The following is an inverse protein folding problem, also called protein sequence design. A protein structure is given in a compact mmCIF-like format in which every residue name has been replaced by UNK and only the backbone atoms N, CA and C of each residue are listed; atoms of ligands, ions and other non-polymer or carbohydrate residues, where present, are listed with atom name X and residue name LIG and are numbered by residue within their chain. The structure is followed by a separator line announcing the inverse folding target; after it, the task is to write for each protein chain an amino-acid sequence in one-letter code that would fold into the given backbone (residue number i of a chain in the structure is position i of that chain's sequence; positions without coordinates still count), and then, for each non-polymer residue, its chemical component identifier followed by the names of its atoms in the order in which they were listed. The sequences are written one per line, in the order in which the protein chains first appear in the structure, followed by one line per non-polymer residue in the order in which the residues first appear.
data_IF_757245763990
#
_entry.id   IF_757245763990
#
_cell.length_a   1.000
_cell.length_b   1.000
_cell.length_c   1.000
_cell.angle_alpha   90.00
_cell.angle_beta   90.00
_cell.angle_gamma   90.00
#
_symmetry.space_group_name_H-M   'P 1'
#
loop_
_entity.id
_entity.type
_entity.pdbx_description
1 polymer ?
#
# COMPACT_ATOMS: atom_id res chain seq x y z
N UNK A 1 65.24 -7.23 -6.71
CA UNK A 1 64.99 -7.62 -5.68
C UNK A 1 62.93 -7.88 -4.82
N UNK A 2 63.37 -9.04 -4.23
CA UNK A 2 62.07 -9.23 -3.05
C UNK A 2 60.66 -9.49 -3.57
N UNK A 3 59.98 -9.67 -3.74
CA UNK A 3 59.80 -11.23 -3.01
C UNK A 3 58.60 -11.24 -1.95
N UNK A 4 57.59 -11.87 -1.80
CA UNK A 4 56.88 -12.40 -0.79
C UNK A 4 54.75 -11.71 -1.11
N UNK A 5 53.97 -12.50 -1.22
CA UNK A 5 54.10 -14.11 -0.61
C UNK A 5 52.26 -14.19 -0.15
N UNK A 6 51.72 -15.66 -1.21
CA UNK A 6 50.21 -15.82 -1.25
C UNK A 6 49.67 -15.86 0.83
N UNK A 7 48.39 -16.23 0.44
CA UNK A 7 48.03 -17.62 0.94
C UNK A 7 46.60 -17.08 1.35
N UNK A 8 45.95 -18.22 0.32
CA UNK A 8 44.00 -18.24 0.60
C UNK A 8 43.75 -18.50 2.23
N UNK A 9 42.80 -18.34 2.64
CA UNK A 9 41.80 -19.00 3.72
C UNK A 9 40.32 -18.59 3.17
N UNK A 10 39.81 -19.95 3.10
CA UNK A 10 38.64 -19.97 2.63
C UNK A 10 37.47 -20.65 4.77
N UNK A 11 36.79 -19.64 4.92
CA UNK A 11 35.81 -20.03 5.99
C UNK A 11 34.36 -19.93 5.59
N UNK A 12 33.45 -20.34 4.68
CA UNK A 12 32.92 -21.66 5.50
C UNK A 12 31.62 -20.68 6.53
N UNK A 13 30.01 -21.34 5.84
CA UNK A 13 28.99 -21.41 7.21
C UNK A 13 29.00 -20.70 8.44
N UNK A 14 28.30 -19.46 8.59
CA UNK A 14 27.54 -19.11 9.21
C UNK A 14 26.16 -18.39 9.02
N UNK A 15 24.77 -19.01 9.04
CA UNK A 15 23.29 -18.76 8.53
C UNK A 15 23.51 -17.63 9.85
N UNK A 16 23.83 -16.33 9.70
CA UNK A 16 23.18 -15.10 10.74
C UNK A 16 21.28 -15.13 10.56
N UNK A 17 20.99 -15.81 11.39
CA UNK A 17 19.59 -15.51 11.77
C UNK A 17 19.40 -13.96 12.31
N UNK A 18 18.91 -13.02 11.27
CA UNK A 18 18.67 -11.64 11.30
C UNK A 18 17.19 -11.97 12.19
N UNK A 19 17.47 -11.83 13.56
CA UNK A 19 16.44 -11.52 14.82
C UNK A 19 16.23 -9.78 14.60
N UNK A 20 15.17 -9.27 13.55
CA UNK A 20 15.29 -7.95 14.22
C UNK A 20 14.10 -7.93 15.03
N UNK A 21 14.87 -7.90 16.15
CA UNK A 21 13.68 -6.89 17.13
C UNK A 21 13.53 -5.60 17.05
N UNK A 22 12.63 -4.97 15.86
CA UNK A 22 12.14 -3.58 15.81
C UNK A 22 11.14 -3.67 16.63
N UNK A 23 11.33 -3.24 17.83
CA UNK A 23 10.15 -2.37 18.82
C UNK A 23 10.15 -0.92 18.52
N UNK A 24 9.47 -0.74 17.25
CA UNK A 24 9.48 0.83 16.80
C UNK A 24 8.06 0.97 16.50
N UNK A 25 6.90 -0.30 17.11
CA UNK A 25 5.23 0.07 17.04
C UNK A 25 4.90 -0.32 18.10
N UNK A 26 5.05 0.29 19.36
CA UNK A 26 4.54 -0.47 20.78
C UNK A 26 4.51 0.91 21.28
N UNK A 27 3.09 1.16 21.49
CA UNK A 27 2.07 2.07 22.49
C UNK A 27 2.14 1.36 23.58
N UNK A 28 2.96 1.51 24.21
CA UNK A 28 2.86 0.75 25.97
C UNK A 28 1.41 0.75 27.17
N UNK A 29 0.85 -0.28 27.16
CA UNK A 29 -0.16 -0.27 28.16
C UNK A 29 0.33 -0.80 29.34
N UNK A 30 0.06 -0.37 30.31
CA UNK A 30 0.51 -0.70 32.04
C UNK A 30 -0.23 -1.68 31.92
N UNK A 31 0.99 -2.49 32.20
CA UNK A 31 0.40 -4.18 33.02
C UNK A 31 -1.29 -3.97 33.64
N UNK A 32 -1.34 -5.04 33.75
CA UNK A 32 -2.10 -6.25 34.73
C UNK A 32 -1.93 -7.31 34.10
N UNK A 33 -1.49 -8.70 34.51
CA UNK A 33 -1.34 -9.80 33.97
C UNK A 33 -2.29 -11.01 34.51
N UNK A 34 -2.70 -11.71 34.20
CA UNK A 34 -3.64 -12.63 34.66
C UNK A 34 -3.37 -13.69 33.30
N UNK A 35 -3.12 -14.41 33.51
CA UNK A 35 -3.71 -16.25 33.20
C UNK A 35 -3.55 -16.77 31.93
N UNK A 36 -2.71 -17.76 31.21
CA UNK A 36 -2.50 -19.12 31.20
C UNK A 36 -3.12 -19.25 29.73
N UNK A 37 -1.75 -20.02 28.90
CA UNK A 37 -2.72 -20.54 27.52
C UNK A 37 -2.27 -20.41 26.21
N UNK A 38 -1.13 -21.79 26.16
CA UNK A 38 -0.85 -21.54 24.53
C UNK A 38 -1.70 -22.30 23.67
N UNK A 39 -1.53 -21.71 21.95
CA UNK A 39 -2.81 -21.84 20.99
C UNK A 39 -2.50 -21.46 20.30
N UNK A 40 -1.91 -22.07 18.92
CA UNK A 40 -1.78 -22.20 17.71
C UNK A 40 -2.64 -21.10 16.65
N UNK A 41 -1.88 -20.16 16.40
CA UNK A 41 -2.96 -19.30 15.87
C UNK A 41 -3.46 -20.07 14.54
N UNK A 42 -4.49 -20.71 13.89
CA UNK A 42 -4.99 -21.18 12.87
C UNK A 42 -5.67 -19.68 12.43
N UNK A 43 -5.14 -19.21 10.81
CA UNK A 43 -5.77 -18.81 10.12
C UNK A 43 -7.26 -19.39 9.80
N UNK A 44 -8.23 -18.23 9.99
CA UNK A 44 -9.66 -17.97 10.27
C UNK A 44 -9.60 -16.63 10.16
N UNK A 45 -10.98 -16.09 9.12
CA UNK A 45 -12.03 -16.72 7.78
C UNK A 45 -11.44 -15.80 6.90
N UNK A 46 -11.24 -16.08 5.27
CA UNK A 46 -11.30 -15.48 4.07
C UNK A 46 -12.85 -15.31 3.52
N UNK A 47 -13.89 -15.72 4.61
CA UNK A 47 -15.23 -15.75 3.72
C UNK A 47 -16.06 -14.87 3.80
N UNK A 48 -15.60 -13.09 4.25
CA UNK A 48 -16.24 -12.05 4.37
C UNK A 48 -15.42 -11.36 3.05
N UNK A 49 -15.45 -11.83 2.06
CA UNK A 49 -14.98 -10.62 0.61
C UNK A 49 -15.83 -11.46 -0.54
N UNK A 50 -16.11 -11.93 -0.76
CA UNK A 50 -17.29 -12.72 -1.65
C UNK A 50 -18.05 -11.18 -2.46
N UNK A 51 -18.19 -10.23 -1.43
CA UNK A 51 -18.89 -9.23 -1.94
C UNK A 51 -18.18 -8.27 -3.40
N UNK A 52 -16.85 -8.13 -3.28
CA UNK A 52 -16.32 -7.61 -4.61
C UNK A 52 -15.94 -8.61 -6.04
N UNK A 53 -16.49 -9.25 -5.86
CA UNK A 53 -16.99 -10.04 -7.06
C UNK A 53 -17.40 -9.50 -8.81
N UNK A 54 -16.76 -8.45 -9.08
CA UNK A 54 -17.55 -7.63 -10.05
C UNK A 54 -16.62 -8.58 -11.40
N UNK A 55 -17.42 -9.91 -11.57
CA UNK A 55 -17.63 -10.78 -12.89
C UNK A 55 -18.34 -10.03 -13.76
N UNK A 56 -18.78 -8.63 -13.70
CA UNK A 56 -19.48 -8.38 -14.47
C UNK A 56 -19.58 -8.54 -16.37
N UNK A 57 -19.47 -9.77 -16.94
CA UNK A 57 -19.74 -10.17 -18.04
C UNK A 57 -19.72 -9.28 -19.45
N UNK A 58 -18.29 -9.47 -19.93
CA UNK A 58 -18.17 -9.17 -21.48
C UNK A 58 -17.78 -10.29 -22.28
N UNK A 59 -19.18 -10.68 -23.04
CA UNK A 59 -19.15 -11.50 -24.25
C UNK A 59 -17.78 -12.95 -24.32
N UNK A 60 -18.01 -13.57 -23.66
CA UNK A 60 -18.21 -15.15 -24.86
C UNK A 60 -16.53 -15.39 -25.17
N UNK A 61 -15.73 -16.12 -24.78
CA UNK A 61 -14.72 -16.87 -25.24
C UNK A 61 -14.51 -18.20 -24.86
N UNK A 62 -14.54 -19.00 -24.58
CA UNK A 62 -14.29 -20.20 -23.77
C UNK A 62 -12.90 -20.37 -23.70
N UNK A 63 -12.18 -20.50 -22.56
CA UNK A 63 -10.93 -20.88 -22.39
C UNK A 63 -10.67 -20.75 -20.84
N UNK A 64 -10.83 -21.90 -20.15
CA UNK A 64 -10.29 -22.13 -18.63
C UNK A 64 -9.14 -21.65 -18.28
N UNK A 65 -8.86 -20.55 -17.21
CA UNK A 65 -8.14 -20.59 -16.35
C UNK A 65 -6.84 -19.72 -16.68
N UNK A 66 -7.02 -18.22 -17.21
CA UNK A 66 -6.75 -17.13 -17.61
C UNK A 66 -7.16 -16.36 -16.05
N UNK A 67 -6.24 -16.29 -15.10
CA UNK A 67 -6.29 -15.01 -14.52
C UNK A 67 -5.81 -13.46 -14.86
N UNK A 68 -6.59 -13.43 -15.25
CA UNK A 68 -6.63 -11.92 -15.62
C UNK A 68 -5.57 -11.06 -14.27
N UNK A 69 -5.03 -10.93 -14.86
CA UNK A 69 -3.80 -10.25 -13.90
C UNK A 69 -4.13 -8.95 -13.86
N UNK A 70 -4.77 -8.23 -12.47
CA UNK A 70 -5.33 -7.01 -12.52
C UNK A 70 -4.00 -5.82 -12.32
N UNK A 71 -4.43 -4.62 -12.84
CA UNK A 71 -3.18 -3.35 -11.94
C UNK A 71 -4.06 -2.48 -10.51
N UNK A 72 -2.99 -2.74 -9.59
CA UNK A 72 -3.37 -2.41 -8.44
C UNK A 72 -2.49 -0.75 -8.42
N UNK A 73 -3.05 0.07 -8.10
CA UNK A 73 -2.29 1.55 -8.19
C UNK A 73 -2.39 2.20 -7.01
N UNK A 74 -1.15 2.54 -6.16
CA UNK A 74 -1.53 3.16 -4.87
C UNK A 74 -0.94 4.54 -5.04
N UNK A 75 -0.99 5.49 -4.48
CA UNK A 75 -0.81 6.68 -4.36
C UNK A 75 -0.06 7.02 -3.39
N UNK A 76 1.08 7.06 -3.28
CA UNK A 76 2.26 6.95 -2.05
C UNK A 76 2.83 8.70 -2.14
N UNK A 77 3.45 8.82 -0.72
CA UNK A 77 4.06 10.30 -0.15
C UNK A 77 4.47 9.86 1.19
N UNK A 78 5.10 10.87 2.12
CA UNK A 78 6.12 10.76 3.07
C UNK A 78 4.83 10.13 4.02
N UNK A 79 3.50 10.67 4.08
CA UNK A 79 2.44 10.97 5.41
C UNK A 79 2.49 8.92 6.23
N UNK A 80 1.87 9.03 6.73
CA UNK A 80 1.58 7.65 7.42
C UNK A 80 0.45 7.35 6.98
N UNK A 81 -0.53 7.65 6.10
CA UNK A 81 -2.08 7.80 5.27
C UNK A 81 -1.55 6.46 4.02
N UNK A 82 -1.20 7.30 3.72
CA UNK A 82 -0.43 6.57 2.36
C UNK A 82 0.43 4.73 2.95
N UNK A 83 1.34 5.58 3.25
CA UNK A 83 1.74 3.84 3.81
C UNK A 83 0.57 2.64 4.37
N UNK A 84 -0.14 3.55 5.30
CA UNK A 84 -1.76 2.88 5.56
C UNK A 84 -2.29 2.32 4.56
N UNK A 85 -2.60 2.66 3.40
CA UNK A 85 -3.31 2.42 2.03
C UNK A 85 -2.50 1.65 1.31
N UNK A 86 -1.19 1.62 1.28
CA UNK A 86 0.01 0.56 0.70
C UNK A 86 0.09 -0.52 1.07
N UNK A 87 0.05 -0.82 2.80
CA UNK A 87 -0.22 -1.70 3.52
C UNK A 87 -1.69 -2.84 3.18
N UNK A 88 -2.82 -2.16 3.16
CA UNK A 88 -4.80 -2.17 2.71
C UNK A 88 -3.88 -2.71 1.47
N UNK A 89 -3.46 -2.60 0.37
CA UNK A 89 -3.73 -3.23 -1.23
C UNK A 89 -3.15 -3.92 -1.22
N UNK A 90 -2.01 -4.11 -0.85
CA UNK A 90 -0.87 -5.40 -0.44
C UNK A 90 -1.57 -6.62 0.18
N UNK A 91 -2.31 -6.60 1.19
CA UNK A 91 -2.62 -7.55 1.96
C UNK A 91 -3.95 -7.70 2.09
N UNK A 92 -5.05 -7.05 1.20
CA UNK A 92 -6.59 -7.25 0.68
C UNK A 92 -6.62 -7.31 -0.54
N UNK A 93 -6.34 -6.44 -1.73
CA UNK A 93 -6.69 -6.10 -2.82
C UNK A 93 -5.90 -6.87 -3.91
N UNK A 94 -4.08 -6.91 -3.66
CA UNK A 94 -3.20 -7.50 -4.55
C UNK A 94 -3.18 -9.24 -4.23
N UNK A 95 -3.03 -9.69 -5.89
CA UNK A 95 -3.03 -11.30 -5.90
C UNK A 95 -2.11 -11.80 -6.35
N UNK A 96 -1.56 -12.88 -6.52
CA UNK A 96 -0.35 -13.45 -6.81
C UNK A 96 -0.55 -13.11 -8.50
N UNK A 97 0.65 -13.02 -8.91
CA UNK A 97 0.88 -12.23 -10.27
C UNK A 97 0.29 -11.09 -11.24
N UNK A 98 -0.50 -10.20 -9.87
CA UNK A 98 -1.09 -8.91 -10.08
C UNK A 98 0.29 -7.76 -10.12
N UNK A 99 -0.15 -7.13 -11.06
CA UNK A 99 0.80 -5.58 -11.09
C UNK A 99 0.46 -4.27 -10.00
N UNK A 100 1.54 -4.45 -9.47
CA UNK A 100 1.02 -3.24 -7.95
C UNK A 100 1.93 -1.89 -8.34
N UNK A 101 1.85 -1.17 -8.48
CA UNK A 101 2.26 0.27 -8.96
C UNK A 101 2.05 1.06 -7.90
N UNK A 102 3.19 1.54 -7.51
CA UNK A 102 3.33 3.11 -6.53
C UNK A 102 3.24 4.25 -7.51
N UNK A 103 2.63 5.10 -6.85
CA UNK A 103 2.47 6.27 -7.78
C UNK A 103 2.35 7.33 -7.19
N UNK A 104 4.20 8.18 -6.78
CA UNK A 104 4.65 9.51 -6.25
C UNK A 104 4.59 10.36 -7.24
N UNK A 105 3.35 11.67 -6.70
CA UNK A 105 2.69 12.83 -7.40
C UNK A 105 3.66 13.59 -7.08
N UNK A 106 4.99 14.64 -7.66
CA UNK A 106 5.66 15.66 -7.26
C UNK A 106 4.86 16.83 -7.50
N UNK A 107 4.45 17.60 -6.84
CA UNK A 107 3.18 18.97 -7.25
C UNK A 107 4.51 19.91 -8.08
N UNK A 108 4.24 20.97 -9.28
CA UNK A 108 5.04 21.55 -9.84
C UNK A 108 5.27 22.91 -8.78
N UNK A 109 6.06 22.24 -7.89
CA UNK A 109 7.41 23.79 -7.03
C UNK A 109 7.49 24.75 -7.85
N UNK A 110 7.63 25.85 -7.95
CA UNK A 110 8.41 27.22 -8.01
C UNK A 110 9.96 27.03 -7.72
N UNK A 111 10.01 26.16 -6.81
CA UNK A 111 11.54 26.22 -6.90
C UNK A 111 11.81 24.58 -6.02
N UNK A 112 13.07 24.44 -6.83
CA UNK A 112 13.61 22.57 -6.93
C UNK A 112 13.35 22.14 -5.99
N UNK A 113 12.12 21.41 -5.93
CA UNK A 113 11.84 20.17 -5.33
C UNK A 113 12.75 18.62 -5.35
N UNK A 114 14.01 18.08 -4.34
CA UNK A 114 14.56 17.27 -4.60
C UNK A 114 14.27 16.41 -5.34
N UNK A 115 14.30 15.88 -6.67
CA UNK A 115 13.74 15.01 -7.04
C UNK A 115 14.33 13.33 -6.48
N UNK A 116 15.54 13.87 -6.24
CA UNK A 116 16.40 12.61 -5.27
C UNK A 116 15.50 11.62 -4.04
N UNK A 117 14.92 12.64 -3.43
CA UNK A 117 14.16 12.29 -2.15
C UNK A 117 12.82 11.63 -2.61
N UNK A 118 12.33 12.31 -3.74
CA UNK A 118 10.95 11.47 -4.11
C UNK A 118 11.05 9.81 -5.24
N UNK A 119 12.11 9.80 -5.49
CA UNK A 119 13.12 8.79 -6.08
C UNK A 119 13.08 7.54 -4.37
N UNK A 120 13.78 8.05 -3.97
CA UNK A 120 14.31 7.32 -3.06
C UNK A 120 12.85 6.69 -1.99
N UNK A 121 12.24 7.58 -1.91
CA UNK A 121 11.20 6.80 -1.28
C UNK A 121 9.86 6.19 -1.87
N UNK A 122 9.99 6.44 -3.45
CA UNK A 122 8.80 4.89 -3.81
C UNK A 122 9.91 4.17 -4.00
N UNK A 123 11.26 4.31 -4.50
CA UNK A 123 11.92 2.85 -4.63
C UNK A 123 11.90 2.40 -2.87
N UNK A 124 12.02 2.96 -1.85
CA UNK A 124 12.46 2.36 -0.38
C UNK A 124 10.84 1.40 -0.02
N UNK A 125 9.93 2.41 -0.38
CA UNK A 125 8.05 1.46 -0.52
C UNK A 125 8.20 -0.18 -1.58
N UNK A 126 8.77 0.28 -2.56
CA UNK A 126 8.94 -0.75 -3.85
C UNK A 126 9.37 -2.03 -2.88
N UNK A 127 10.69 -1.96 -2.30
CA UNK A 127 11.63 -2.55 -1.95
C UNK A 127 10.61 -3.10 -0.64
N UNK A 128 9.74 -2.56 -0.10
CA UNK A 128 9.35 -3.22 0.79
C UNK A 128 8.01 -3.75 0.40
N UNK A 129 7.39 -3.64 -0.55
CA UNK A 129 5.99 -4.29 -1.25
C UNK A 129 6.69 -5.40 -1.37
N UNK A 130 7.99 -5.60 -2.14
CA UNK A 130 8.75 -6.83 -3.19
C UNK A 130 8.82 -7.68 -2.10
N UNK A 131 9.45 -8.10 -0.27
CA UNK A 131 9.64 -7.93 0.58
C UNK A 131 8.60 -8.87 1.34
N UNK A 132 7.29 -8.34 1.33
CA UNK A 132 6.29 -8.60 2.47
C UNK A 132 5.20 -9.62 1.49
N UNK A 133 5.31 -9.23 -0.12
CA UNK A 133 4.33 -10.14 -1.40
C UNK A 133 5.89 -9.92 -2.62
N UNK A 134 6.35 -11.36 -2.66
CA UNK A 134 7.08 -11.68 -3.87
C UNK A 134 6.76 -11.66 -5.07
N UNK A 135 5.29 -12.49 -4.92
CA UNK A 135 4.40 -12.72 -5.79
C UNK A 135 3.93 -11.74 -6.58
N UNK A 136 3.63 -10.72 -6.29
CA UNK A 136 3.62 -9.55 -7.09
C UNK A 136 4.33 -8.55 -8.03
N UNK A 137 3.96 -8.02 -9.09
CA UNK A 137 4.86 -7.49 -9.69
C UNK A 137 4.83 -6.10 -9.22
N UNK A 138 5.75 -5.41 -8.99
CA UNK A 138 5.65 -3.97 -8.38
C UNK A 138 6.54 -3.37 -8.84
N UNK A 139 5.89 -2.25 -9.32
CA UNK A 139 6.22 -1.20 -10.30
C UNK A 139 6.12 0.73 -9.18
N UNK A 140 7.45 1.07 -9.46
CA UNK A 140 7.42 2.54 -9.10
C UNK A 140 7.38 3.36 -10.23
N UNK A 141 6.57 4.59 -9.68
CA UNK A 141 6.59 5.85 -10.58
C UNK A 141 6.27 6.77 -9.81
N UNK A 142 7.51 7.84 -10.14
CA UNK A 142 7.43 8.98 -9.76
C UNK A 142 7.68 10.21 -11.28
N UNK A 143 6.02 10.92 -10.94
CA UNK A 143 5.64 11.70 -11.63
C UNK A 143 5.24 12.92 -11.56
N UNK A 144 5.69 14.19 -12.01
CA UNK A 144 5.89 15.64 -11.44
C UNK A 144 4.60 16.18 -12.63
N UNK A 145 3.86 17.23 -11.43
CA UNK A 145 3.19 17.42 -11.97
C UNK A 145 1.34 17.73 -11.23
N UNK A 146 0.32 18.10 -11.32
CA UNK A 146 -0.76 18.66 -10.66
C UNK A 146 -1.47 17.17 -10.11
N UNK A 147 -1.50 16.69 -8.92
CA UNK A 147 -1.75 15.64 -8.55
C UNK A 147 -3.36 14.61 -8.88
N UNK A 148 -4.27 15.86 -9.45
CA UNK A 148 -5.74 15.20 -9.09
C UNK A 148 -5.31 14.80 -11.09
N UNK A 149 -4.96 15.43 -12.15
CA UNK A 149 -5.00 15.09 -13.45
C UNK A 149 -3.85 13.70 -13.55
N UNK A 150 -3.09 14.31 -13.05
CA UNK A 150 -1.93 13.29 -13.23
C UNK A 150 -2.20 11.75 -12.57
N UNK A 151 -2.96 11.49 -11.77
CA UNK A 151 -3.15 10.08 -11.14
C UNK A 151 -4.51 9.81 -11.65
N UNK A 152 -5.51 10.45 -12.33
CA UNK A 152 -6.49 10.27 -13.12
C UNK A 152 -5.98 9.85 -15.06
N UNK A 153 -4.79 10.19 -15.29
CA UNK A 153 -4.06 10.49 -16.34
C UNK A 153 -3.45 8.47 -16.33
N UNK A 154 -2.73 8.77 -14.80
CA UNK A 154 -2.27 7.25 -15.17
C UNK A 154 -2.60 6.13 -14.49
N UNK A 155 -3.96 6.28 -13.98
CA UNK A 155 -5.64 5.17 -14.15
C UNK A 155 -5.59 4.32 -15.70
N UNK A 156 -6.18 6.27 -16.75
CA UNK A 156 -6.22 5.83 -17.74
C UNK A 156 -5.22 4.84 -18.57
N UNK A 157 -3.88 5.61 -18.84
CA UNK A 157 -2.60 5.35 -19.23
C UNK A 157 -2.09 3.68 -19.35
N UNK A 158 -2.27 3.72 -17.73
CA UNK A 158 -1.39 1.80 -17.18
C UNK A 158 -2.61 1.17 -17.41
N UNK A 159 -4.00 1.39 -17.71
CA UNK A 159 -5.73 0.59 -17.68
C UNK A 159 -5.90 0.26 -16.09
N UNK A 160 -5.12 1.07 -15.15
CA UNK A 160 -5.41 0.53 -13.21
C UNK A 160 -7.08 -0.22 -13.36
N UNK A 161 -7.32 -1.18 -12.66
CA UNK A 161 -8.45 -2.52 -12.42
C UNK A 161 -8.64 -1.61 -10.88
N UNK A 162 -7.43 -1.12 -9.86
CA UNK A 162 -7.97 -0.99 -9.20
C UNK A 162 -7.31 0.29 -7.80
N UNK A 163 -7.75 1.60 -7.90
CA UNK A 163 -6.59 2.40 -7.74
C UNK A 163 -6.71 2.75 -5.96
N UNK A 164 -6.14 2.43 -4.85
CA UNK A 164 -5.59 2.86 -3.57
C UNK A 164 -5.57 4.12 -3.25
N UNK A 165 -6.11 5.12 -2.41
CA UNK A 165 -5.59 5.89 -1.92
C UNK A 165 -5.54 6.13 -0.13
N UNK A 166 -5.17 6.91 0.56
CA UNK A 166 -4.76 7.30 1.79
C UNK A 166 -5.43 8.37 2.00
N UNK A 167 -6.87 8.11 3.21
CA UNK A 167 -7.53 8.99 3.59
C UNK A 167 -7.18 9.40 5.01
N UNK A 168 -7.31 10.45 5.09
CA UNK A 168 -6.38 11.39 6.21
C UNK A 168 -8.16 11.39 7.22
N UNK A 169 -7.60 11.48 8.54
CA UNK A 169 -9.13 11.56 9.69
C UNK A 169 -9.69 12.95 9.34
N UNK A 170 -10.71 13.13 9.64
CA UNK A 170 -11.31 14.38 9.63
C UNK A 170 -10.97 14.93 10.82
N UNK A 171 -10.60 15.78 11.31
CA UNK A 171 -9.75 16.41 12.74
C UNK A 171 -11.34 17.62 12.85
N UNK A 172 -12.25 17.54 13.88
CA UNK A 172 -13.07 18.33 14.31
C UNK A 172 -12.99 19.62 14.58
N UNK A 173 -11.55 19.84 15.22
CA UNK A 173 -11.38 21.45 15.67
C UNK A 173 -10.17 22.15 14.29
N UNK A 174 -10.20 21.73 13.60
CA UNK A 174 -9.56 22.35 12.45
C UNK A 174 -10.46 22.93 10.98
N UNK A 175 -11.93 21.95 10.81
CA UNK A 175 -12.91 22.52 10.24
C UNK A 175 -12.89 24.35 9.60
N UNK A 176 -12.17 24.95 10.28
CA UNK A 176 -12.40 26.52 10.22
C UNK A 176 -11.14 26.84 9.54
N UNK A 177 -9.78 26.20 9.28
CA UNK A 177 -8.54 26.89 8.64
C UNK A 177 -7.85 26.06 7.48
N UNK A 178 -9.31 26.05 6.14
CA UNK A 178 -8.54 25.68 4.90
C UNK A 178 -8.07 24.75 4.66
N UNK A 179 -8.06 23.55 5.60
CA UNK A 179 -7.66 22.37 5.28
C UNK A 179 -7.88 20.98 3.59
N UNK A 180 -8.84 21.60 3.18
CA UNK A 180 -9.44 20.48 2.63
C UNK A 180 -9.00 19.80 1.65
N UNK A 181 -7.74 19.93 0.89
CA UNK A 181 -7.37 19.38 -0.18
C UNK A 181 -6.83 18.03 -0.03
N UNK A 182 -6.31 17.39 1.15
CA UNK A 182 -6.49 15.79 1.04
C UNK A 182 -6.84 14.74 0.93
N UNK A 183 -8.61 15.03 2.08
CA UNK A 183 -9.72 14.48 1.93
C UNK A 183 -10.15 14.97 0.18
N UNK A 184 -10.65 16.37 -0.17
CA UNK A 184 -11.42 16.69 -1.54
C UNK A 184 -10.57 15.98 -2.28
N UNK A 185 -9.05 15.26 -2.78
CA UNK A 185 -8.35 14.82 -3.36
C UNK A 185 -9.24 13.33 -3.51
N UNK A 186 -9.08 12.52 -2.44
CA UNK A 186 -9.55 11.36 -2.59
C UNK A 186 -10.81 11.34 -2.78
N UNK A 187 -11.79 12.36 -2.86
CA UNK A 187 -13.41 12.36 -2.91
C UNK A 187 -13.70 12.50 -4.18
N UNK A 188 -12.81 13.64 -4.99
CA UNK A 188 -12.48 13.61 -6.27
C UNK A 188 -11.96 12.25 -7.44
N UNK A 189 -10.86 11.73 -6.26
CA UNK A 189 -10.33 10.49 -7.53
C UNK A 189 -11.48 9.12 -7.09
N UNK A 190 -11.93 9.33 -6.50
CA UNK A 190 -13.26 8.51 -6.33
C UNK A 190 -14.23 8.66 -6.91
N UNK A 191 -14.93 9.69 -7.35
CA UNK A 191 -15.87 10.06 -8.21
C UNK A 191 -16.12 10.16 -9.81
N UNK A 192 -14.22 10.26 -10.22
CA UNK A 192 -13.57 11.00 -11.27
C UNK A 192 -13.12 9.71 -12.16
N UNK A 193 -12.48 9.00 -11.19
CA UNK A 193 -11.80 7.61 -11.81
C UNK A 193 -12.60 6.78 -12.75
N UNK A 194 -12.36 6.13 -14.19
CA UNK A 194 -12.36 4.93 -14.87
C UNK A 194 -12.23 3.57 -13.97
N UNK A 195 -12.27 3.85 -12.77
CA UNK A 195 -11.96 2.05 -12.24
C UNK A 195 -12.11 2.27 -11.07
N UNK A 196 -12.34 1.05 -10.07
CA UNK A 196 -12.45 0.57 -8.88
C UNK A 196 -11.78 1.86 -8.25
N UNK A 197 -11.92 2.66 -7.45
CA UNK A 197 -11.17 3.43 -6.59
C UNK A 197 -11.52 3.29 -5.01
N UNK A 198 -11.03 3.14 -4.00
CA UNK A 198 -10.72 2.89 -2.51
C UNK A 198 -9.60 3.86 -1.81
N UNK A 199 -10.98 4.47 -0.99
CA UNK A 199 -10.00 5.89 0.16
C UNK A 199 -9.94 4.40 1.18
N UNK A 200 -9.14 4.67 1.97
CA UNK A 200 -8.64 3.60 2.91
C UNK A 200 -8.09 4.76 4.23
N UNK A 201 -8.55 4.63 5.44
CA UNK A 201 -8.03 4.85 6.32
C UNK A 201 -8.24 3.93 7.79
N UNK A 202 -6.99 3.91 8.68
CA UNK A 202 -6.62 2.72 9.39
C UNK A 202 -7.56 3.41 10.48
N UNK A 203 -8.33 2.53 10.86
CA UNK A 203 -9.16 2.85 12.05
C UNK A 203 -8.29 2.76 13.55
N UNK A 204 -7.99 3.71 14.86
CA UNK A 204 -7.22 3.86 15.76
C UNK A 204 -8.58 3.33 16.69
N UNK A 205 -9.36 3.37 17.02
CA UNK A 205 -10.06 3.23 18.15
C UNK A 205 -10.40 1.35 18.47
N UNK A 206 -9.60 1.08 19.09
CA UNK A 206 -9.65 -0.30 19.95
C UNK A 206 -9.30 -1.55 19.04
N UNK A 207 -9.97 -1.55 18.24
CA UNK A 207 -10.51 -3.08 17.33
C UNK A 207 -10.06 -3.11 16.11
N UNK A 208 -8.87 -2.21 15.68
CA UNK A 208 -7.62 -2.46 14.52
C UNK A 208 -8.63 -2.43 13.70
N UNK A 209 -8.01 -2.49 12.13
CA UNK A 209 -8.73 -2.40 10.92
C UNK A 209 -8.76 -1.60 10.01
N UNK A 210 -9.27 -1.05 8.88
CA UNK A 210 -9.79 -0.27 8.09
C UNK A 210 -10.72 0.26 7.44
N UNK A 211 -10.73 1.63 7.65
CA UNK A 211 -12.46 2.13 6.88
C UNK A 211 -12.15 2.51 6.15
N UNK A 212 -13.01 2.43 4.97
CA UNK A 212 -12.90 2.03 3.44
C UNK A 212 -14.06 3.40 2.83
N UNK A 213 -13.87 3.87 1.76
CA UNK A 213 -14.93 4.63 0.96
C UNK A 213 -14.89 4.37 -0.57
N UNK A 214 -15.56 4.12 -1.10
CA UNK A 214 -15.72 4.04 -2.17
C UNK A 214 -16.93 4.48 -2.94
N UNK A 215 -17.13 4.90 -4.43
CA UNK A 215 -17.85 5.90 -4.92
C UNK A 215 -19.55 5.50 -4.35
N UNK A 216 -19.93 4.00 -4.21
CA UNK A 216 -21.35 3.53 -3.66
C UNK A 216 -21.05 3.43 -2.30
N UNK A 217 -20.49 3.41 -1.77
CA UNK A 217 -20.12 3.21 0.30
C UNK A 217 -19.12 3.98 0.86
N UNK A 218 -19.03 5.05 1.94
CA UNK A 218 -18.44 5.28 2.30
C UNK A 218 -18.03 5.00 3.95
N UNK A 219 -17.06 5.06 4.45
CA UNK A 219 -16.81 4.75 5.92
C UNK A 219 -16.82 3.47 6.29
N UNK A 220 -17.46 2.22 5.59
CA UNK A 220 -17.42 0.67 5.39
C UNK A 220 -15.71 0.51 6.77
N UNK A 221 -16.54 -0.25 7.81
CA UNK A 221 -15.51 -1.05 8.28
C UNK A 221 -14.95 -2.22 7.98
N UNK A 222 -13.81 -2.77 7.90
CA UNK A 222 -12.80 -3.75 7.31
C UNK A 222 -12.20 -4.19 8.46
N UNK A 223 -12.19 -5.41 8.71
CA UNK A 223 -11.40 -6.11 10.20
C UNK A 223 -9.57 -6.72 9.48
N UNK A 224 -8.66 -6.35 10.38
CA UNK A 224 -7.81 -6.85 9.90
C UNK A 224 -7.02 -7.85 10.44
#
# INVERSE_FOLDING_TARGET
MSSSGSFLRQLSGREEVWKSASRRWGGNPKKYCGGGGGGRCKRSNLEQMEGLNIYGNCGGSENYGAVVRKRVMVVVDQTSHSKHAMMFALTHVANNGDFFTLLHVIPPTHKGSDCSSSHYLANSLGSLCKACKPEVEVEALVIQGPKLSTVLSQVKKLEVSVLVLGKKRPTPFLNCLHGTSSNEFVDQCINNADCLTVGVRKQSSGVGGYLISTRWQKNFWLLA
#
